data_IF_651684300218
#
_entry.id   IF_651684300218
#
_cell.length_a   1.000
_cell.length_b   1.000
_cell.length_c   1.000
_cell.angle_alpha   90.00
_cell.angle_beta   90.00
_cell.angle_gamma   90.00
#
_symmetry.space_group_name_H-M   'P 1'
#
loop_
_entity.id
_entity.type
_entity.pdbx_description
1 polymer ?
#
# COMPACT_ATOMS: atom_id res chain seq x y z
N UNK A 1 -32.17 13.52 -14.66
CA UNK A 1 -30.49 14.32 -15.30
C UNK A 1 -29.47 13.78 -14.19
N UNK A 2 -28.37 13.28 -14.15
CA UNK A 2 -27.55 12.77 -13.72
C UNK A 2 -26.05 13.15 -14.01
N UNK A 3 -25.88 14.42 -13.76
CA UNK A 3 -24.37 15.17 -13.92
C UNK A 3 -23.93 15.93 -13.32
N UNK A 4 -22.85 15.72 -12.73
CA UNK A 4 -22.04 17.23 -11.81
C UNK A 4 -22.31 16.72 -10.53
N UNK A 5 -21.25 15.90 -9.97
CA UNK A 5 -20.67 15.89 -8.83
C UNK A 5 -18.91 15.55 -9.63
N UNK A 6 -18.65 15.96 -10.38
CA UNK A 6 -17.05 15.00 -10.74
C UNK A 6 -16.29 16.77 -10.92
N UNK A 7 -17.29 18.02 -10.70
CA UNK A 7 -16.60 18.98 -11.04
C UNK A 7 -15.45 19.78 -9.58
N UNK A 8 -15.96 18.82 -8.45
CA UNK A 8 -15.27 19.63 -6.99
C UNK A 8 -14.26 19.25 -6.97
N UNK A 9 -13.31 18.40 -7.39
CA UNK A 9 -12.43 17.81 -7.02
C UNK A 9 -10.76 18.18 -7.47
N UNK A 10 -11.13 19.84 -8.13
CA UNK A 10 -9.90 20.56 -8.89
C UNK A 10 -9.70 21.75 -8.17
N UNK A 11 -9.74 22.25 -6.64
CA UNK A 11 -9.34 23.53 -6.45
C UNK A 11 -9.15 22.82 -4.92
N UNK A 12 -7.99 22.39 -4.59
CA UNK A 12 -7.19 21.63 -3.37
C UNK A 12 -5.86 22.43 -4.06
N UNK A 13 -5.18 23.41 -3.60
CA UNK A 13 -3.96 24.05 -3.62
C UNK A 13 -3.26 22.77 -3.45
N UNK A 14 -2.09 22.50 -4.41
CA UNK A 14 -0.73 21.16 -3.87
C UNK A 14 -0.42 21.93 -3.39
N UNK A 15 -0.34 21.25 -1.92
CA UNK A 15 0.91 20.80 -0.59
C UNK A 15 0.75 19.38 -1.04
N UNK A 16 1.96 19.28 -1.84
CA UNK A 16 3.27 17.99 -2.18
C UNK A 16 2.30 17.18 -1.01
N UNK A 17 1.32 16.17 -1.54
CA UNK A 17 0.51 15.42 -0.79
C UNK A 17 1.37 13.94 -1.20
N UNK A 18 1.41 13.14 0.53
CA UNK A 18 2.17 11.72 -0.32
C UNK A 18 1.00 11.01 -1.34
N UNK A 19 1.42 10.11 -1.75
CA UNK A 19 0.90 9.26 -2.55
C UNK A 19 -0.54 8.59 -2.39
N UNK A 20 -1.39 9.11 -3.54
CA UNK A 20 -2.55 8.04 -2.47
C UNK A 20 -3.24 7.31 -3.56
N UNK A 21 -3.68 6.00 -3.31
CA UNK A 21 -4.12 5.17 -3.82
C UNK A 21 -5.50 5.55 -3.75
N UNK A 22 -6.44 5.58 -4.91
CA UNK A 22 -8.31 6.01 -4.98
C UNK A 22 -8.80 4.88 -6.22
N UNK A 23 -9.87 3.97 -4.67
CA UNK A 23 -10.40 2.91 -5.67
C UNK A 23 -11.90 3.33 -5.96
N UNK A 24 -12.53 2.83 -6.54
CA UNK A 24 -13.64 3.20 -6.88
C UNK A 24 -14.28 1.65 -7.53
N UNK A 25 -16.17 1.81 -6.91
CA UNK A 25 -16.91 0.65 -7.37
C UNK A 25 -17.25 0.93 -8.90
N UNK A 26 -18.26 0.12 -9.01
CA UNK A 26 -18.35 0.05 -10.74
C UNK A 26 -19.43 1.28 -11.33
N UNK A 27 -20.05 1.78 -9.91
CA UNK A 27 -21.28 2.85 -10.27
C UNK A 27 -19.83 4.11 -10.05
N UNK A 28 -18.55 3.92 -10.26
CA UNK A 28 -18.00 5.18 -9.91
C UNK A 28 -17.97 5.77 -8.12
N UNK A 29 -18.36 5.48 -7.37
CA UNK A 29 -18.34 5.95 -5.69
C UNK A 29 -16.79 5.48 -5.09
N UNK A 30 -16.49 6.14 -4.71
CA UNK A 30 -15.26 6.11 -4.04
C UNK A 30 -15.05 4.59 -2.88
N UNK A 31 -14.35 3.74 -3.32
CA UNK A 31 -14.24 3.02 -1.70
C UNK A 31 -13.31 3.01 -0.82
N UNK A 32 -11.56 3.20 -1.38
CA UNK A 32 -10.74 3.81 -0.81
C UNK A 32 -10.20 4.60 -1.26
N UNK A 33 -9.62 5.14 -0.25
CA UNK A 33 -8.49 6.26 0.15
C UNK A 33 -7.31 6.13 0.96
N UNK A 34 -6.28 5.65 0.00
CA UNK A 34 -5.26 4.73 1.12
C UNK A 34 -3.59 5.61 0.37
N UNK A 35 -2.77 5.19 1.56
CA UNK A 35 -1.13 5.68 1.42
C UNK A 35 -0.77 4.94 0.14
N UNK A 36 -0.21 5.69 -0.67
CA UNK A 36 0.76 4.79 -1.84
C UNK A 36 2.39 5.10 -1.58
N UNK A 37 3.36 4.56 -2.18
CA UNK A 37 4.21 5.08 -2.86
C UNK A 37 4.74 4.60 -3.85
N UNK A 38 5.54 5.68 -5.02
CA UNK A 38 5.50 4.80 -6.73
C UNK A 38 6.98 4.35 -6.27
N UNK A 39 7.37 3.31 -7.57
CA UNK A 39 8.98 2.54 -7.57
C UNK A 39 9.00 2.69 -8.99
N UNK A 40 10.36 2.52 -9.22
CA UNK A 40 10.78 2.65 -10.66
C UNK A 40 10.07 1.53 -11.50
N UNK A 41 10.18 2.22 -12.69
CA UNK A 41 9.45 1.22 -13.92
C UNK A 41 7.89 1.39 -13.74
N UNK A 42 7.51 2.47 -13.32
CA UNK A 42 5.93 2.85 -13.57
C UNK A 42 5.23 1.67 -12.31
N UNK A 43 5.68 1.79 -11.30
CA UNK A 43 5.06 0.90 -10.21
C UNK A 43 5.05 1.62 -8.67
N UNK A 44 3.75 1.01 -8.02
CA UNK A 44 3.48 1.60 -7.28
C UNK A 44 3.04 0.50 -6.17
N UNK A 45 3.07 0.83 -4.78
CA UNK A 45 3.06 0.25 -3.54
C UNK A 45 1.64 0.67 -2.86
N UNK A 46 0.94 -0.29 -2.64
CA UNK A 46 -0.35 0.33 -1.64
C UNK A 46 -1.01 -0.85 -0.83
N UNK A 47 -1.68 -0.78 0.53
CA UNK A 47 -2.59 -1.46 1.21
C UNK A 47 -3.60 -2.16 0.12
N UNK A 48 -3.50 -3.70 0.13
CA UNK A 48 -4.12 -4.49 -0.40
C UNK A 48 -5.24 -4.46 -0.05
N UNK A 49 -5.78 -4.17 0.82
CA UNK A 49 -7.58 -4.50 1.00
C UNK A 49 -8.12 -2.82 0.40
N UNK A 50 -7.24 -1.55 0.00
CA UNK A 50 -7.79 -0.66 -0.53
C UNK A 50 -8.34 -1.27 -2.03
N UNK A 51 -7.40 -2.23 -2.47
CA UNK A 51 -8.29 -3.08 -4.01
C UNK A 51 -9.21 -3.34 -3.50
N UNK A 52 -10.16 -4.43 -2.49
CA UNK A 52 -10.97 -5.43 -2.36
C UNK A 52 -12.39 -4.21 -2.92
N UNK A 53 -13.43 -5.58 -3.61
CA UNK A 53 -14.52 -4.98 -4.74
C UNK A 53 -13.85 -3.69 -5.07
N UNK A 54 -12.55 -2.99 -5.89
CA UNK A 54 -12.67 -2.47 -6.19
C UNK A 54 -12.76 -2.83 -8.07
N UNK A 55 -13.48 -1.67 -8.86
CA UNK A 55 -13.52 -2.38 -10.69
C UNK A 55 -12.45 -1.49 -10.91
N UNK A 56 -12.25 -0.17 -10.13
CA UNK A 56 -11.01 0.59 -11.14
C UNK A 56 -10.03 1.22 -9.74
N UNK A 57 -8.94 1.29 -10.19
CA UNK A 57 -8.03 2.32 -9.36
C UNK A 57 -7.16 3.22 -9.85
N UNK A 58 -6.89 4.47 -8.93
CA UNK A 58 -5.74 5.50 -9.76
C UNK A 58 -4.70 5.94 -8.25
N UNK A 59 -3.39 6.20 -8.95
CA UNK A 59 -2.98 6.39 -7.85
C UNK A 59 -2.31 7.70 -8.52
N UNK A 60 -2.61 8.76 -7.19
CA UNK A 60 -2.42 10.20 -6.93
C UNK A 60 -1.48 10.26 -7.11
N UNK A 61 -0.04 11.29 -7.50
CA UNK A 61 1.05 11.70 -7.55
C UNK A 61 0.92 12.97 -6.78
N UNK A 62 2.16 13.62 -5.95
CA UNK A 62 2.28 14.94 -4.87
C UNK A 62 1.94 15.74 -5.84
N UNK A 63 1.60 15.68 -7.28
CA UNK A 63 1.61 16.95 -7.85
C UNK A 63 -0.36 16.99 -8.19
N UNK A 64 -0.83 16.08 -7.47
CA UNK A 64 -2.33 16.16 -7.87
C UNK A 64 -3.11 15.06 -9.32
N UNK A 65 -1.65 14.62 -9.71
CA UNK A 65 -1.89 13.96 -11.63
C UNK A 65 -2.47 12.77 -10.71
N UNK A 66 -3.12 12.12 -11.66
CA UNK A 66 -3.81 10.48 -11.79
C UNK A 66 -3.35 9.81 -12.59
N UNK A 67 -2.74 8.61 -11.90
CA UNK A 67 -1.85 7.54 -12.73
C UNK A 67 -3.09 6.17 -12.87
N UNK A 68 -3.53 6.27 -14.03
CA UNK A 68 -4.56 5.15 -13.83
C UNK A 68 -4.28 3.29 -13.25
N UNK A 69 -4.16 2.62 -12.67
CA UNK A 69 -4.08 1.29 -12.34
C UNK A 69 -4.23 0.39 -13.52
N UNK A 70 -3.41 -0.13 -13.77
CA UNK A 70 -4.02 -0.79 -15.53
C UNK A 70 -3.51 -2.52 -15.03
N UNK A 71 -2.46 -2.71 -14.06
CA UNK A 71 -2.74 -4.20 -13.79
C UNK A 71 -1.79 -4.42 -12.12
N UNK A 72 -2.44 -5.26 -11.63
CA UNK A 72 -2.15 -5.87 -10.16
C UNK A 72 -0.90 -6.65 -10.82
N UNK A 73 0.49 -6.34 -10.46
CA UNK A 73 1.79 -6.82 -10.55
C UNK A 73 2.26 -7.72 -9.22
N UNK A 74 1.80 -7.42 -8.14
CA UNK A 74 3.03 -8.46 -6.78
C UNK A 74 1.45 -8.02 -5.82
N UNK A 75 1.46 -9.10 -4.47
CA UNK A 75 0.91 -8.62 -3.42
C UNK A 75 1.62 -9.53 -2.43
N UNK A 76 1.64 -9.07 -1.69
CA UNK A 76 2.19 -10.19 -0.25
C UNK A 76 1.01 -9.62 0.81
N UNK A 77 0.68 -10.94 0.89
CA UNK A 77 -0.63 -11.21 1.60
C UNK A 77 -0.73 -11.09 3.35
N UNK A 78 1.16 -11.25 3.59
CA UNK A 78 1.22 -11.71 4.87
C UNK A 78 1.53 -9.85 5.24
N UNK A 79 2.22 -9.24 4.69
CA UNK A 79 2.26 -7.89 4.91
C UNK A 79 1.28 -7.05 4.93
N UNK A 80 0.14 -7.31 3.88
CA UNK A 80 -1.24 -6.58 3.97
C UNK A 80 -0.94 -5.56 2.83
N UNK A 81 0.62 -5.59 1.44
CA UNK A 81 0.43 -4.73 0.41
C UNK A 81 0.33 -5.56 -0.44
N UNK A 82 0.01 -4.64 -1.71
CA UNK A 82 -0.25 -5.23 -3.25
C UNK A 82 0.79 -3.87 -3.81
N UNK A 83 1.38 -4.54 -4.94
CA UNK A 83 1.83 -3.95 -5.97
C UNK A 83 1.22 -3.79 -7.53
N UNK A 84 1.07 -2.75 -8.09
CA UNK A 84 0.18 -2.26 -8.86
C UNK A 84 1.53 -1.42 -9.97
N UNK A 85 0.98 -1.55 -11.57
CA UNK A 85 1.43 -0.92 -12.55
C UNK A 85 0.89 -0.07 -13.09
N UNK A 86 0.94 1.50 -13.14
CA UNK A 86 0.28 2.29 -13.00
C UNK A 86 1.16 3.57 -14.81
N UNK A 87 2.07 2.99 -15.50
CA UNK A 87 2.33 3.07 -16.42
C UNK A 87 4.09 3.93 -16.25
N UNK A 88 4.63 4.22 -17.63
CA UNK A 88 6.12 4.30 -16.81
C UNK A 88 6.22 6.13 -17.25
N UNK A 89 5.21 6.48 -17.06
CA UNK A 89 5.09 8.06 -17.38
C UNK A 89 4.91 8.67 -15.70
N UNK A 90 5.01 7.02 -14.78
CA UNK A 90 4.56 7.59 -13.05
C UNK A 90 6.13 8.10 -12.75
N UNK A 91 5.56 8.69 -11.98
CA UNK A 91 7.21 9.31 -11.21
C UNK A 91 8.13 7.90 -10.52
N UNK A 92 8.99 7.65 -10.53
CA UNK A 92 9.98 6.72 -9.64
C UNK A 92 9.83 6.49 -8.75
N UNK A 93 9.42 7.37 -7.43
CA UNK A 93 9.45 6.88 -6.44
C UNK A 93 10.91 7.96 -5.66
N UNK A 94 10.86 7.73 -4.10
CA UNK A 94 11.83 8.14 -3.73
C UNK A 94 13.17 7.09 -3.36
N UNK A 95 14.05 7.69 -3.14
CA UNK A 95 15.14 6.75 -2.50
C UNK A 95 15.10 5.49 -2.12
N UNK A 96 15.40 4.79 -1.84
CA UNK A 96 15.47 3.52 -0.82
C UNK A 96 16.61 3.47 -0.06
N UNK A 97 15.89 3.52 1.37
CA UNK A 97 17.02 3.16 2.33
C UNK A 97 17.69 1.91 2.77
N UNK A 98 18.65 1.66 3.48
CA UNK A 98 19.15 0.59 3.80
C UNK A 98 18.27 -0.11 5.18
N UNK A 99 17.21 -1.01 5.04
CA UNK A 99 16.64 -1.73 6.11
C UNK A 99 17.78 -1.75 7.73
N UNK A 100 17.09 -1.17 8.88
CA UNK A 100 18.32 -1.09 9.82
C UNK A 100 18.32 0.62 10.47
N UNK A 101 17.12 1.40 9.96
CA UNK A 101 17.40 2.78 10.64
C UNK A 101 16.48 2.69 11.87
N UNK A 102 16.87 3.59 12.94
CA UNK A 102 15.94 3.84 14.05
C UNK A 102 14.60 4.16 13.86
N UNK A 103 14.80 5.23 13.95
CA UNK A 103 13.84 6.94 13.69
C UNK A 103 13.15 6.65 12.09
N UNK A 104 11.82 5.62 12.35
CA UNK A 104 11.07 5.92 10.91
C UNK A 104 9.93 7.15 11.08
N UNK A 105 9.22 7.05 10.15
CA UNK A 105 7.94 8.00 9.71
C UNK A 105 6.95 6.93 9.30
N UNK A 106 5.86 7.01 9.84
CA UNK A 106 4.53 6.51 8.84
C UNK A 106 3.43 7.22 8.77
N UNK A 107 2.91 8.04 7.65
CA UNK A 107 2.27 9.02 7.84
C UNK A 107 2.35 10.28 8.91
N UNK A 108 3.70 10.94 8.62
CA UNK A 108 3.50 11.99 9.46
C UNK A 108 4.16 11.68 11.11
N UNK A 109 3.83 10.45 11.73
CA UNK A 109 4.13 10.10 12.67
C UNK A 109 5.22 9.12 12.63
N UNK A 110 6.14 9.88 13.67
CA UNK A 110 7.62 9.11 14.79
C UNK A 110 7.19 7.32 15.15
N UNK A 111 8.04 6.74 14.55
CA UNK A 111 7.81 5.77 15.11
C UNK A 111 9.47 5.25 15.20
N UNK A 112 9.71 4.06 16.63
CA UNK A 112 11.02 3.80 16.84
C UNK A 112 11.18 2.12 16.07
N UNK A 113 12.20 1.74 15.45
CA UNK A 113 12.30 0.17 15.02
C UNK A 113 13.27 -0.66 15.74
N UNK A 114 12.96 -1.61 16.19
CA UNK A 114 13.41 -2.09 17.13
C UNK A 114 14.59 -3.10 16.00
N UNK A 115 15.22 -3.94 16.60
CA UNK A 115 16.32 -4.93 16.50
C UNK A 115 15.49 -5.75 14.98
N UNK A 116 15.72 -5.78 13.72
CA UNK A 116 14.95 -7.09 13.18
C UNK A 116 15.09 -8.21 13.63
N UNK A 117 14.02 -9.45 13.10
CA UNK A 117 14.52 -10.75 13.49
C UNK A 117 13.83 -11.29 12.15
N UNK A 118 14.45 -12.57 12.05
CA UNK A 118 13.76 -13.60 11.04
C UNK A 118 12.69 -14.21 11.62
N UNK A 119 11.48 -14.01 10.71
CA UNK A 119 10.22 -14.66 11.98
C UNK A 119 9.66 -15.52 10.75
N UNK A 120 9.73 -17.37 10.98
CA UNK A 120 9.17 -17.88 10.34
C UNK A 120 8.69 -17.86 8.81
N UNK A 121 6.94 -17.31 8.47
CA UNK A 121 6.26 -16.94 7.51
C UNK A 121 6.89 -15.91 6.99
N UNK A 122 7.17 -14.82 8.24
CA UNK A 122 7.31 -13.32 7.75
C UNK A 122 9.04 -13.35 7.14
N UNK A 123 9.70 -13.76 7.17
CA UNK A 123 11.07 -13.56 7.02
C UNK A 123 11.79 -12.50 7.98
N UNK A 124 12.90 -11.56 7.48
CA UNK A 124 13.09 -10.90 8.38
C UNK A 124 12.18 -9.29 8.62
N UNK A 125 11.45 -9.56 10.03
CA UNK A 125 10.78 -8.14 10.23
C UNK A 125 11.38 -7.43 10.98
N UNK A 126 11.35 -6.69 11.33
CA UNK A 126 11.46 -5.12 12.98
C UNK A 126 10.13 -4.85 13.32
N UNK A 127 9.57 -4.86 14.82
CA UNK A 127 8.69 -4.23 15.25
C UNK A 127 8.70 -3.00 15.33
N UNK A 128 7.58 -2.26 15.44
CA UNK A 128 7.54 -0.50 15.40
C UNK A 128 7.05 -0.62 16.94
N UNK A 129 7.56 0.52 17.19
CA UNK A 129 6.86 1.34 18.66
C UNK A 129 7.02 2.40 18.27
N UNK A 130 5.99 3.03 19.27
CA UNK A 130 5.29 4.75 19.15
C UNK A 130 4.25 4.62 18.32
N UNK A 131 3.54 3.61 17.72
CA UNK A 131 2.28 3.82 17.24
C UNK A 131 1.18 3.53 17.36
N UNK A 132 0.31 4.16 17.38
CA UNK A 132 -1.18 3.36 17.48
C UNK A 132 -1.04 2.00 16.96
N UNK A 133 -1.68 0.98 18.07
CA UNK A 133 -2.34 -0.51 18.05
C UNK A 133 -2.96 -0.48 16.57
N UNK A 134 -4.02 0.20 16.32
CA UNK A 134 -4.94 0.60 14.93
C UNK A 134 -4.44 1.72 14.01
N UNK A 135 -3.21 1.44 13.96
CA UNK A 135 -2.46 2.31 12.60
C UNK A 135 -2.99 1.61 11.23
N UNK A 136 -3.03 2.79 10.42
CA UNK A 136 -3.01 2.41 8.91
C UNK A 136 -2.06 1.87 8.11
N UNK A 137 -1.63 0.88 7.49
CA UNK A 137 -0.58 -0.48 6.86
C UNK A 137 -0.21 1.56 6.04
N UNK A 138 1.08 1.69 5.51
CA UNK A 138 1.52 2.37 4.64
C UNK A 138 3.03 2.17 4.31
N UNK A 139 3.53 3.12 3.71
CA UNK A 139 4.98 3.32 3.83
C UNK A 139 5.75 3.85 5.01
N UNK A 140 6.83 3.45 5.00
CA UNK A 140 8.05 3.84 6.13
C UNK A 140 8.53 4.83 5.59
N UNK A 141 9.04 5.97 5.90
CA UNK A 141 10.29 6.44 5.84
C UNK A 141 11.12 6.70 6.61
N UNK A 142 12.47 7.20 6.40
CA UNK A 142 13.59 6.73 7.90
C UNK A 142 13.96 8.30 8.13
N UNK A 143 14.76 8.41 8.84
CA UNK A 143 15.05 10.26 9.27
C UNK A 143 15.19 10.78 8.02
N UNK A 144 15.99 10.41 6.98
CA UNK A 144 16.31 11.43 5.73
C UNK A 144 14.92 11.48 4.72
N UNK A 145 13.93 10.61 5.32
CA UNK A 145 12.77 10.56 4.23
C UNK A 145 12.93 9.92 2.75
N UNK A 146 13.99 8.56 3.15
CA UNK A 146 14.51 7.79 2.02
C UNK A 146 13.21 6.80 2.56
N UNK A 147 12.94 5.55 1.72
CA UNK A 147 12.08 4.74 1.63
C UNK A 147 12.44 3.65 2.18
N UNK A 148 11.78 3.24 3.83
CA UNK A 148 12.61 2.49 4.53
C UNK A 148 11.90 0.77 4.36
N UNK A 149 10.83 1.00 3.71
CA UNK A 149 10.34 -0.58 3.60
C UNK A 149 8.68 0.14 4.24
N UNK A 150 7.70 -0.89 4.53
CA UNK A 150 6.56 -1.11 4.67
C UNK A 150 6.10 -1.04 6.13
N UNK A 151 4.84 -0.49 6.75
CA UNK A 151 4.14 -0.62 8.03
C UNK A 151 3.29 -1.47 8.12
N UNK A 152 3.33 -2.62 8.42
CA UNK A 152 2.20 -3.76 8.54
C UNK A 152 1.52 -3.32 9.80
N UNK A 153 0.40 -4.26 10.01
CA UNK A 153 -0.17 -4.34 11.07
C UNK A 153 -0.93 -5.62 11.45
N UNK A 154 -0.39 -6.73 12.53
CA UNK A 154 -1.27 -7.80 12.50
C UNK A 154 -1.59 -8.24 14.10
N UNK A 155 -3.11 -8.75 14.24
CA UNK A 155 -4.02 -9.19 15.44
C UNK A 155 -2.72 -10.62 15.93
N UNK A 156 -2.29 -10.53 16.99
CA UNK A 156 -1.52 -11.38 17.75
C UNK A 156 -2.04 -11.90 19.42
N UNK A 157 -2.65 -12.67 19.59
CA UNK A 157 -3.55 -12.92 20.78
C UNK A 157 -4.16 -12.45 21.21
N UNK A 158 -4.86 -11.50 20.04
CA UNK A 158 -5.70 -10.45 20.55
C UNK A 158 -5.13 -8.66 20.90
N UNK A 159 -3.82 -8.72 20.83
CA UNK A 159 -3.23 -7.75 20.50
C UNK A 159 -2.52 -7.28 19.01
N UNK A 160 -2.89 -6.19 18.69
CA UNK A 160 -2.36 -5.36 17.62
C UNK A 160 -0.95 -4.75 17.86
N UNK A 161 -0.04 -5.59 16.29
CA UNK A 161 1.03 -5.63 16.85
C UNK A 161 1.89 -4.82 15.13
N UNK A 162 2.52 -3.65 15.38
CA UNK A 162 2.97 -2.99 14.29
C UNK A 162 4.36 -3.57 14.31
N UNK A 163 4.62 -3.66 12.64
CA UNK A 163 6.06 -4.08 12.48
C UNK A 163 6.51 -3.45 10.93
N UNK A 164 7.49 -3.54 10.80
CA UNK A 164 8.19 -2.97 9.09
C UNK A 164 8.91 -4.51 9.30
N UNK A 165 8.54 -4.49 7.79
CA UNK A 165 8.39 -4.82 6.42
C UNK A 165 9.49 -4.76 5.51
N UNK A 166 10.84 -5.27 4.98
CA UNK A 166 12.23 -4.64 4.50
C UNK A 166 11.79 -4.44 2.64
N UNK A 167 12.26 -3.50 2.39
CA UNK A 167 12.30 -3.14 1.05
C UNK A 167 12.26 -4.50 0.05
N UNK A 168 13.75 -5.29 0.44
CA UNK A 168 14.15 -6.68 -0.48
C UNK A 168 12.85 -7.42 -0.51
N UNK A 169 11.79 -7.69 0.77
CA UNK A 169 10.89 -8.28 0.72
C UNK A 169 9.80 -8.27 -0.07
N UNK A 170 9.63 -6.48 -0.75
CA UNK A 170 8.66 -6.14 -1.36
C UNK A 170 9.34 -5.79 -2.74
N UNK A 171 10.39 -6.24 -2.99
CA UNK A 171 10.73 -6.51 -4.13
C UNK A 171 10.90 -7.97 -4.59
N UNK A 172 10.97 -8.90 -3.91
CA UNK A 172 10.68 -9.89 -4.11
C UNK A 172 9.16 -10.88 -4.46
N UNK A 173 8.48 -9.50 -4.46
CA UNK A 173 6.41 -9.42 -4.70
C UNK A 173 6.61 -9.34 -6.24
N UNK A 174 7.86 -8.59 -6.13
CA UNK A 174 7.47 -7.23 -7.50
C UNK A 174 7.45 -7.79 -9.36
N UNK A 175 6.58 -7.83 -9.68
CA UNK A 175 6.40 -8.33 -11.12
C UNK A 175 6.11 -9.92 -10.95
N UNK A 176 5.64 -10.48 -9.82
CA UNK A 176 5.19 -11.87 -10.04
C UNK A 176 4.01 -12.44 -10.74
N UNK A 177 3.35 -11.09 -10.93
CA UNK A 177 2.06 -11.53 -11.66
C UNK A 177 1.50 -10.09 -12.77
N UNK A 178 0.57 -10.51 -13.53
CA UNK A 178 0.14 -9.11 -14.29
C UNK A 178 -1.87 -9.68 -14.51
N UNK A 179 -2.23 -8.96 -13.89
CA UNK A 179 -3.79 -9.23 -13.57
C UNK A 179 -4.63 -7.85 -13.59
N UNK A 180 -5.55 -7.99 -13.94
CA UNK A 180 -6.56 -6.66 -13.92
C UNK A 180 -7.00 -6.77 -12.55
N UNK A 181 -7.21 -5.36 -11.82
CA UNK A 181 -8.70 -5.62 -10.68
C UNK A 181 -9.54 -6.67 -10.59
N UNK A 182 -10.52 -6.40 -11.71
CA UNK A 182 -11.23 -7.74 -11.39
C UNK A 182 -11.28 -9.38 -11.38
N UNK A 183 -9.94 -9.39 -12.50
CA UNK A 183 -9.32 -10.82 -12.22
C UNK A 183 -9.09 -11.00 -10.58
N UNK A 184 -8.12 -9.99 -10.18
CA UNK A 184 -7.28 -9.76 -8.93
C UNK A 184 -8.40 -10.30 -8.03
N UNK A 185 -9.76 -9.35 -8.06
CA UNK A 185 -10.95 -9.25 -6.64
C UNK A 185 -11.44 -11.15 -6.78
N UNK A 186 -11.57 -11.46 -7.94
CA UNK A 186 -12.28 -12.90 -8.09
C UNK A 186 -11.77 -13.72 -7.16
N UNK A 187 -10.58 -13.69 -7.33
CA UNK A 187 -9.88 -14.91 -6.80
C UNK A 187 -9.93 -14.61 -5.32
N UNK A 188 -9.48 -13.09 -4.52
CA UNK A 188 -9.92 -12.98 -3.31
C UNK A 188 -11.35 -13.37 -3.06
N UNK A 189 -12.35 -13.40 -3.60
CA UNK A 189 -13.34 -13.59 -3.15
C UNK A 189 -14.06 -15.34 -3.14
N UNK A 190 -13.32 -15.97 -4.15
CA UNK A 190 -13.39 -17.13 -4.31
C UNK A 190 -12.63 -17.78 -2.75
N UNK A 191 -11.37 -17.55 -2.16
CA UNK A 191 -10.56 -17.77 -1.32
C UNK A 191 -11.38 -17.24 0.20
N UNK A 192 -12.33 -16.35 -0.11
CA UNK A 192 -13.11 -16.20 0.96
C UNK A 192 -14.09 -17.19 1.03
N UNK A 193 -14.78 -17.67 0.30
CA UNK A 193 -15.78 -18.77 0.04
C UNK A 193 -15.65 -19.95 0.55
N UNK A 194 -13.78 -20.44 0.12
CA UNK A 194 -13.55 -21.70 0.51
C UNK A 194 -13.32 -22.03 2.12
N UNK A 195 -12.71 -20.35 3.01
CA UNK A 195 -12.61 -20.50 4.28
C UNK A 195 -13.56 -20.63 5.26
N UNK A 196 -14.91 -20.23 4.18
CA UNK A 196 -16.41 -20.07 4.88
C UNK A 196 -17.03 -21.57 5.27
N UNK A 197 -16.08 -22.60 4.01
CA UNK A 197 -16.55 -23.81 4.01
C UNK A 197 -16.38 -24.84 4.77
N UNK A 198 -14.89 -24.50 5.07
CA UNK A 198 -14.42 -25.36 6.30
C UNK A 198 -14.63 -24.98 7.32
N UNK A 199 -15.59 -24.37 8.12
CA UNK A 199 -16.34 -24.21 9.15
C UNK A 199 -17.36 -25.36 9.68
#
# INVERSE_FOLDING_TARGET
MRMVCLSLLLALPALAGEPRLLSFAAGGALLADAPAVFRSGGLALAPLEALYAAERAMVQDGDGRLHPVLWVTGEDMDAGVVEVWVGAQAPVGPDVSSFGSVRMQVSGRAAKMTEAKESGAFGLIARLEGLPATGTSGPLHDEHGLFAGWHATRMVNGQSISFAVPPERLDQMSRTTRQTIAKWNSRHDSKKEDRKSTR
#
